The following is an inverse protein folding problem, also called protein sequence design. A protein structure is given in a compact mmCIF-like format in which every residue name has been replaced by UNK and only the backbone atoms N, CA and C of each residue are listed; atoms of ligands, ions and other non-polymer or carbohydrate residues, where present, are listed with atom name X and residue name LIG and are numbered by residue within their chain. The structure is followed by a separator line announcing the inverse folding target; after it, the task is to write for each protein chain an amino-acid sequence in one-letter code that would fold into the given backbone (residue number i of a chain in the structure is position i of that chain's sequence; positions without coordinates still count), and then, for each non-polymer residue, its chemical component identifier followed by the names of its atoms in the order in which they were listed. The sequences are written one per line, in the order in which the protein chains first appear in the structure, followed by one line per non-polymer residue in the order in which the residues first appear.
data_IF_431314578704
#
_entry.id   IF_431314578704
#
_cell.length_a   1.000
_cell.length_b   1.000
_cell.length_c   1.000
_cell.angle_alpha   90.00
_cell.angle_beta   90.00
_cell.angle_gamma   90.00
#
_symmetry.space_group_name_H-M   'P 1'
#
loop_
_entity.id
_entity.type
_entity.pdbx_description
1 polymer ?
#
# COMPACT_ATOMS: atom_id res chain seq x y z
N UNK A 1 -23.01 -14.87 -3.22
CA UNK A 1 -23.23 -13.84 -3.30
C UNK A 1 -22.43 -12.08 -2.59
N UNK A 2 -22.02 -12.53 -1.44
CA UNK A 2 -21.20 -12.00 -0.46
C UNK A 2 -20.15 -11.20 -0.96
N UNK A 3 -19.33 -12.30 -2.09
CA UNK A 3 -18.33 -11.73 -2.98
C UNK A 3 -17.83 -10.76 -4.05
N UNK A 4 -19.24 -10.53 -4.20
CA UNK A 4 -19.63 -9.86 -5.31
C UNK A 4 -19.99 -8.62 -5.26
N UNK A 5 -20.40 -8.55 -4.08
CA UNK A 5 -20.85 -7.31 -3.32
C UNK A 5 -19.18 -6.24 -2.49
N UNK A 6 -18.60 -7.39 -2.33
CA UNK A 6 -17.33 -6.80 -1.87
C UNK A 6 -16.37 -6.61 -2.73
N UNK A 7 -16.02 -7.30 -4.23
CA UNK A 7 -15.47 -6.82 -5.62
C UNK A 7 -15.79 -5.29 -6.16
N UNK A 8 -17.39 -5.10 -5.85
CA UNK A 8 -17.99 -4.25 -6.40
C UNK A 8 -17.58 -2.47 -5.70
N UNK A 9 -17.33 -3.03 -4.67
CA UNK A 9 -16.81 -2.12 -2.80
C UNK A 9 -15.61 -1.92 -3.31
N UNK A 10 -14.31 -2.99 -3.50
CA UNK A 10 -13.24 -2.67 -3.91
C UNK A 10 -13.11 -1.93 -5.28
N UNK A 11 -13.60 -1.75 -6.39
CA UNK A 11 -13.32 -1.16 -7.57
C UNK A 11 -14.09 0.03 -7.24
N UNK A 12 -15.03 0.31 -6.73
CA UNK A 12 -15.73 1.56 -6.66
C UNK A 12 -14.70 2.50 -5.13
N UNK A 13 -13.78 1.89 -4.29
CA UNK A 13 -12.69 2.36 -3.45
C UNK A 13 -11.42 2.97 -4.27
N UNK A 14 -11.00 1.80 -4.74
CA UNK A 14 -9.90 2.44 -5.82
C UNK A 14 -10.04 3.10 -7.00
N UNK A 15 -11.22 3.16 -7.78
CA UNK A 15 -11.52 4.35 -8.35
C UNK A 15 -11.50 5.82 -7.69
N UNK A 16 -11.97 5.56 -6.56
CA UNK A 16 -12.26 6.97 -5.66
C UNK A 16 -10.88 7.36 -4.81
N UNK A 17 -9.77 6.56 -4.76
CA UNK A 17 -9.04 7.13 -4.58
C UNK A 17 -7.91 7.65 -5.73
N UNK A 18 -8.32 7.50 -6.52
CA UNK A 18 -7.06 8.08 -8.00
C UNK A 18 -5.98 7.98 -8.09
N UNK A 19 -5.34 6.89 -7.83
CA UNK A 19 -3.72 6.59 -7.38
C UNK A 19 -3.70 6.96 -9.11
N UNK A 20 -1.93 7.22 -9.50
CA UNK A 20 -1.52 7.88 -10.33
C UNK A 20 -1.43 6.43 -11.48
N UNK A 21 -1.22 5.13 -10.66
CA UNK A 21 -1.39 3.62 -11.83
C UNK A 21 -1.29 2.71 -10.57
N UNK A 22 -2.16 1.30 -11.11
CA UNK A 22 -1.87 0.67 -10.24
C UNK A 22 -1.10 -0.37 -10.01
N UNK A 23 -0.50 -0.55 -8.91
CA UNK A 23 1.13 -0.79 -8.34
C UNK A 23 0.57 -2.18 -7.91
N UNK A 24 1.22 -3.34 -7.46
CA UNK A 24 1.05 -4.58 -6.18
C UNK A 24 2.70 -4.24 -5.41
N UNK A 25 2.73 -4.81 -4.43
CA UNK A 25 4.17 -5.57 -3.68
C UNK A 25 4.82 -6.47 -4.23
N UNK A 26 3.70 -6.98 -5.20
CA UNK A 26 4.77 -7.93 -6.06
C UNK A 26 6.19 -7.26 -7.55
N UNK A 27 7.04 -7.62 -7.44
CA UNK A 27 8.13 -7.00 -7.73
C UNK A 27 8.29 -5.82 -7.86
N UNK A 28 7.93 -5.15 -6.52
CA UNK A 28 8.18 -3.74 -6.00
C UNK A 28 9.88 -4.56 -5.66
N UNK A 29 11.00 -3.46 -5.99
CA UNK A 29 12.22 -3.34 -5.45
C UNK A 29 12.52 -2.98 -4.20
N UNK A 30 12.77 -3.43 -3.09
CA UNK A 30 12.75 -2.95 -1.67
C UNK A 30 14.45 -2.57 -0.77
N UNK A 31 15.20 -2.54 -1.80
CA UNK A 31 16.63 -2.18 -1.84
C UNK A 31 16.59 -1.04 -1.35
N UNK A 32 15.88 -0.36 -2.06
CA UNK A 32 15.93 1.45 -1.25
C UNK A 32 15.20 2.08 -0.34
N UNK A 33 14.38 0.74 0.39
CA UNK A 33 13.82 0.94 1.24
C UNK A 33 14.47 0.64 2.76
N UNK A 34 14.48 2.08 3.49
CA UNK A 34 14.47 1.51 5.05
C UNK A 34 13.66 1.52 6.16
N UNK A 35 13.92 0.73 7.13
CA UNK A 35 12.95 0.79 8.26
C UNK A 35 13.20 1.21 9.45
N UNK A 36 12.81 1.59 10.49
CA UNK A 36 13.22 1.95 11.58
C UNK A 36 13.17 0.40 12.40
N UNK A 37 14.03 0.38 13.47
CA UNK A 37 14.10 -0.80 14.45
C UNK A 37 12.57 -2.14 14.75
N UNK A 38 12.11 -0.98 14.79
CA UNK A 38 10.52 -1.74 15.47
C UNK A 38 9.90 -1.90 14.18
N UNK A 39 9.61 -1.88 13.48
CA UNK A 39 9.13 -2.00 12.05
C UNK A 39 9.65 -2.41 11.08
N UNK A 40 8.85 -2.99 10.14
CA UNK A 40 9.67 -3.67 9.01
C UNK A 40 8.80 -4.02 7.83
N UNK A 41 8.83 -4.79 6.84
CA UNK A 41 8.19 -5.13 5.53
C UNK A 41 7.32 -5.54 6.10
N UNK A 42 7.53 -7.12 6.56
CA UNK A 42 5.96 -7.84 7.15
C UNK A 42 4.81 -7.12 8.04
N UNK A 43 4.75 -6.31 9.12
CA UNK A 43 4.16 -5.33 9.58
C UNK A 43 3.63 -4.53 8.43
N UNK A 44 4.60 -3.83 7.30
CA UNK A 44 3.75 -2.91 6.30
C UNK A 44 2.86 -4.02 5.35
N UNK A 45 3.30 -4.73 4.89
CA UNK A 45 2.51 -5.77 3.77
C UNK A 45 1.40 -6.13 4.03
N UNK A 46 1.36 -6.94 5.56
CA UNK A 46 0.00 -6.94 6.04
C UNK A 46 -0.81 -5.88 6.54
N UNK A 47 -0.15 -4.28 6.29
CA UNK A 47 -1.05 -3.65 6.71
C UNK A 47 -1.79 -3.37 8.03
N UNK A 48 -1.20 -3.80 9.06
CA UNK A 48 -1.26 -3.64 10.61
C UNK A 48 -1.16 -2.17 11.00
N UNK A 49 -0.70 -1.35 10.60
CA UNK A 49 -0.71 0.07 10.67
C UNK A 49 -2.10 0.45 10.49
N UNK A 50 -3.02 -0.37 9.35
CA UNK A 50 -4.09 0.51 9.52
C UNK A 50 -5.34 -0.39 10.20
N UNK A 51 -4.80 -1.57 10.76
CA UNK A 51 -5.33 -1.74 11.70
C UNK A 51 -5.64 -1.10 13.38
N UNK A 52 -4.11 -0.52 13.19
CA UNK A 52 -3.88 -0.03 14.84
C UNK A 52 -4.22 1.80 14.24
N UNK A 53 -4.74 1.71 13.28
CA UNK A 53 -4.96 3.54 12.88
C UNK A 53 -3.79 4.37 13.11
N UNK A 54 -2.88 3.83 12.30
CA UNK A 54 -1.20 4.45 12.63
C UNK A 54 -0.95 5.09 10.67
N UNK A 55 -0.33 6.51 11.12
CA UNK A 55 -0.14 7.21 9.62
C UNK A 55 1.11 6.10 9.21
N UNK A 56 1.13 6.79 7.85
CA UNK A 56 2.30 6.07 7.02
C UNK A 56 3.39 7.27 6.26
N UNK A 57 4.50 7.52 6.87
CA UNK A 57 5.20 8.60 6.31
C UNK A 57 6.34 8.02 5.19
N UNK A 58 6.22 8.17 4.19
CA UNK A 58 7.49 7.46 3.20
C UNK A 58 8.31 8.72 2.78
N UNK A 59 9.41 8.79 2.86
CA UNK A 59 10.31 9.79 2.81
C UNK A 59 12.07 9.38 1.97
N UNK A 60 12.12 10.35 1.52
CA UNK A 60 13.47 9.87 0.99
C UNK A 60 13.44 10.74 -0.64
N UNK A 61 14.68 10.28 -1.31
CA UNK A 61 14.87 11.15 -2.68
C UNK A 61 14.11 10.76 -3.83
N UNK A 62 14.31 11.38 -4.90
CA UNK A 62 13.17 11.26 -5.88
C UNK A 62 13.35 9.97 -6.68
N UNK A 63 12.67 9.45 -7.24
CA UNK A 63 12.86 8.11 -7.78
C UNK A 63 12.90 6.90 -6.91
N UNK A 64 13.00 6.79 -5.66
CA UNK A 64 13.20 5.87 -4.79
C UNK A 64 11.98 4.64 -4.90
N UNK A 65 10.95 4.81 -5.74
CA UNK A 65 9.67 4.17 -5.87
C UNK A 65 8.82 4.42 -4.39
N UNK A 66 8.56 5.63 -3.27
CA UNK A 66 7.77 5.74 -2.79
C UNK A 66 6.32 5.78 -2.86
N UNK A 67 6.13 6.81 -4.22
CA UNK A 67 4.75 6.36 -5.21
C UNK A 67 4.66 5.41 -5.21
N UNK A 68 5.67 4.70 -6.00
CA UNK A 68 4.84 3.06 -6.49
C UNK A 68 4.12 2.23 -5.05
N UNK A 69 4.72 2.01 -3.72
CA UNK A 69 4.70 1.68 -2.45
C UNK A 69 3.10 1.87 -1.97
N UNK A 70 3.22 3.60 -1.73
CA UNK A 70 2.13 3.88 -1.30
C UNK A 70 0.56 3.19 -2.76
N UNK A 71 0.91 3.21 -3.79
CA UNK A 71 0.20 2.88 -4.91
C UNK A 71 -0.23 1.30 -4.42
N UNK A 72 0.76 0.41 -4.43
CA UNK A 72 0.46 -0.70 -4.04
C UNK A 72 -0.13 -1.50 -2.30
N UNK A 73 0.32 -0.39 -1.45
CA UNK A 73 -0.53 -0.62 -0.31
C UNK A 73 -1.90 -0.28 -0.35
N UNK A 74 -2.10 0.79 -1.01
CA UNK A 74 -3.71 1.27 -1.28
C UNK A 74 -4.18 -0.06 -2.26
N UNK A 75 -3.85 -0.96 -3.11
CA UNK A 75 -4.49 -2.09 -3.52
C UNK A 75 -4.41 -2.82 -2.82
N UNK A 76 -3.50 -3.45 -1.63
CA UNK A 76 -4.11 -4.36 -0.71
C UNK A 76 -4.95 -4.41 0.02
N UNK A 77 -5.13 -2.90 0.59
CA UNK A 77 -6.17 -2.69 1.27
C UNK A 77 -7.03 -3.28 1.33
N UNK A 78 -8.00 -3.11 0.07
CA UNK A 78 -9.05 -2.84 -0.39
C UNK A 78 -9.55 -4.26 -1.05
#
# INVERSE_FOLDING_TARGET
EHASRQQTRRQRLLRAARLPTLKTLDGYDWTAVRFPEDYGRGALASLDFVERAQDLVLYGDVGTGKTHLACALAVEAW
#
